data_IF_509329243892
#
_entry.id   IF_509329243892
#
_cell.length_a   1.000
_cell.length_b   1.000
_cell.length_c   1.000
_cell.angle_alpha   90.00
_cell.angle_beta   90.00
_cell.angle_gamma   90.00
#
_symmetry.space_group_name_H-M   'P 1'
#
loop_
_entity.id
_entity.type
_entity.pdbx_description
1 polymer ?
#
# COMPACT_ATOMS: atom_id res chain seq x y z
N UNK A 1 24.90 12.45 28.39
CA UNK A 1 26.22 12.64 28.44
C UNK A 1 25.81 12.96 30.22
N UNK A 2 26.99 12.38 30.58
CA UNK A 2 26.66 12.49 32.28
C UNK A 2 27.26 14.39 32.86
N UNK A 3 25.96 14.62 34.24
CA UNK A 3 25.95 16.15 34.34
C UNK A 3 27.37 15.81 35.47
N UNK A 4 28.79 16.55 34.98
CA UNK A 4 30.11 16.54 35.54
C UNK A 4 30.70 17.52 35.84
N UNK A 5 29.91 18.91 35.77
CA UNK A 5 30.21 19.98 35.75
C UNK A 5 29.54 20.85 36.95
N UNK A 6 29.88 20.49 38.48
CA UNK A 6 29.08 21.32 39.10
C UNK A 6 30.26 21.61 40.70
N UNK A 7 31.97 21.99 40.41
CA UNK A 7 32.87 21.93 41.04
C UNK A 7 34.20 22.98 40.60
N UNK A 8 33.44 23.71 39.70
CA UNK A 8 34.75 24.36 39.54
C UNK A 8 34.76 26.05 38.77
N UNK A 9 34.27 26.79 39.72
CA UNK A 9 33.85 28.22 39.37
C UNK A 9 33.87 29.27 40.27
N UNK A 10 33.49 28.28 41.90
CA UNK A 10 33.39 29.82 42.65
C UNK A 10 35.10 30.00 43.87
N UNK A 11 35.84 30.31 43.03
CA UNK A 11 37.03 30.58 43.44
C UNK A 11 38.01 31.75 43.04
N UNK A 12 37.44 32.40 42.20
CA UNK A 12 38.45 34.01 41.71
C UNK A 12 37.71 34.79 41.52
N UNK A 13 36.13 35.41 41.45
CA UNK A 13 35.69 36.60 41.93
C UNK A 13 35.10 37.70 43.48
N UNK A 14 35.86 36.98 44.19
CA UNK A 14 35.52 38.02 45.48
C UNK A 14 36.89 39.03 45.24
N UNK A 15 36.69 40.07 44.33
CA UNK A 15 37.20 41.32 44.16
C UNK A 15 36.36 41.84 45.36
N UNK A 16 36.61 41.51 46.92
CA UNK A 16 35.81 42.50 47.61
C UNK A 16 36.61 44.03 47.54
N UNK A 17 35.77 44.69 46.80
CA UNK A 17 36.34 46.13 47.27
C UNK A 17 36.09 46.36 48.78
N UNK A 18 36.98 46.65 49.54
CA UNK A 18 36.74 47.00 50.31
C UNK A 18 36.73 48.46 50.76
N UNK A 19 35.37 48.69 50.38
CA UNK A 19 34.99 50.04 50.50
C UNK A 19 35.42 50.72 52.05
N UNK A 20 36.66 51.86 52.10
CA UNK A 20 36.85 52.25 53.09
C UNK A 20 35.77 52.97 54.14
N UNK A 21 36.09 52.66 55.35
CA UNK A 21 34.94 52.78 56.08
C UNK A 21 34.79 54.63 56.06
N UNK A 22 34.03 55.09 55.58
CA UNK A 22 33.92 56.71 55.77
C UNK A 22 34.16 57.44 57.34
N UNK A 23 35.05 58.36 57.07
CA UNK A 23 35.50 58.68 58.80
C UNK A 23 34.34 60.02 58.47
N UNK A 24 33.79 59.71 59.95
CA UNK A 24 32.68 60.33 60.44
C UNK A 24 33.04 61.67 60.93
N UNK A 25 34.14 61.80 61.54
CA UNK A 25 34.89 62.97 61.27
C UNK A 25 35.37 63.87 59.84
N UNK A 26 35.09 63.31 59.01
CA UNK A 26 35.30 64.23 57.74
C UNK A 26 34.35 64.72 57.43
N UNK A 27 33.57 64.42 57.50
CA UNK A 27 32.03 64.68 57.53
C UNK A 27 31.68 65.79 58.07
N UNK A 28 31.84 65.63 59.44
CA UNK A 28 31.87 66.75 60.63
C UNK A 28 32.24 67.60 60.90
N UNK A 29 33.76 67.86 59.73
CA UNK A 29 34.57 69.23 59.78
C UNK A 29 34.38 70.06 59.07
N UNK A 30 32.85 69.83 57.86
CA UNK A 30 32.30 70.96 57.27
C UNK A 30 31.47 71.63 58.52
N UNK A 31 32.31 72.57 59.00
CA UNK A 31 31.38 73.77 60.02
C UNK A 31 30.13 74.32 59.66
N UNK A 32 29.09 73.70 59.44
CA UNK A 32 27.77 75.11 59.22
C UNK A 32 26.58 74.20 59.73
N UNK A 33 25.90 75.28 60.34
CA UNK A 33 24.63 74.86 60.96
C UNK A 33 23.94 73.85 61.38
N UNK A 34 23.79 73.60 62.40
CA UNK A 34 22.80 72.42 63.03
C UNK A 34 21.84 72.10 62.08
N UNK A 35 20.87 72.80 61.61
CA UNK A 35 19.90 72.65 60.52
C UNK A 35 20.73 71.74 59.36
N UNK A 36 21.64 72.03 58.33
CA UNK A 36 22.35 71.55 57.54
C UNK A 36 22.67 70.13 58.06
N UNK A 37 22.93 69.91 59.12
CA UNK A 37 23.19 68.38 59.58
C UNK A 37 22.10 67.57 59.88
N UNK A 38 20.55 68.34 60.03
CA UNK A 38 19.86 67.64 60.24
C UNK A 38 19.23 67.05 59.23
N UNK A 39 19.40 67.81 57.61
CA UNK A 39 18.66 67.52 56.71
C UNK A 39 19.41 66.45 55.59
N UNK A 40 20.83 66.71 56.18
CA UNK A 40 21.49 65.79 55.46
C UNK A 40 21.32 64.17 56.21
N UNK A 41 21.05 64.06 57.45
CA UNK A 41 20.93 62.83 58.41
C UNK A 41 19.31 62.38 57.78
N UNK A 42 18.35 63.18 57.19
CA UNK A 42 17.00 62.85 56.54
C UNK A 42 17.38 61.93 55.20
N UNK A 43 17.77 62.72 54.72
CA UNK A 43 18.80 62.71 53.32
C UNK A 43 18.98 61.36 52.93
N UNK A 44 20.40 60.88 54.12
CA UNK A 44 20.56 59.86 53.88
C UNK A 44 20.07 58.54 54.91
N UNK A 45 19.07 58.75 55.66
CA UNK A 45 17.93 57.98 56.00
C UNK A 45 16.77 57.46 54.77
N UNK A 46 16.12 58.87 54.14
CA UNK A 46 15.54 58.26 52.98
C UNK A 46 16.33 57.28 51.68
N UNK A 47 17.90 57.47 51.38
CA UNK A 47 18.77 56.96 50.58
C UNK A 47 19.00 55.47 51.07
N UNK A 48 19.04 55.10 52.15
CA UNK A 48 19.57 54.17 53.04
C UNK A 48 17.89 53.21 52.98
N UNK A 49 16.83 53.86 53.30
CA UNK A 49 15.52 53.46 53.03
C UNK A 49 15.05 53.05 51.38
N UNK A 50 15.54 54.02 50.70
CA UNK A 50 15.26 53.61 49.53
C UNK A 50 16.09 52.07 48.62
N UNK A 51 17.57 52.53 48.83
CA UNK A 51 18.19 51.14 49.09
C UNK A 51 17.32 49.86 48.73
N UNK A 52 17.43 49.59 50.56
CA UNK A 52 16.47 48.54 51.45
C UNK A 52 14.99 48.20 50.33
N UNK A 53 14.67 49.02 50.26
CA UNK A 53 13.19 48.57 49.47
C UNK A 53 13.88 48.20 47.76
N UNK A 54 14.27 48.76 47.22
CA UNK A 54 15.00 48.29 45.98
C UNK A 54 15.70 47.07 46.03
N UNK A 55 16.62 46.85 47.31
CA UNK A 55 16.93 45.01 47.46
C UNK A 55 15.91 44.54 47.66
N UNK A 56 15.07 44.49 48.69
CA UNK A 56 14.15 43.66 48.75
C UNK A 56 13.11 43.37 47.23
N UNK A 57 13.35 44.27 46.74
CA UNK A 57 12.09 44.11 45.37
C UNK A 57 12.87 43.39 44.41
N UNK A 58 14.22 43.68 44.32
CA UNK A 58 15.43 42.59 43.43
C UNK A 58 15.34 41.69 43.59
N UNK A 59 15.45 41.41 44.89
CA UNK A 59 15.56 40.29 45.51
C UNK A 59 14.70 39.22 45.32
N UNK A 60 13.26 39.73 45.33
CA UNK A 60 11.58 38.88 44.69
C UNK A 60 11.43 38.63 43.51
N UNK A 61 12.40 39.61 42.52
CA UNK A 61 12.59 39.46 41.23
C UNK A 61 13.59 38.57 40.45
N UNK A 62 14.66 38.35 41.28
CA UNK A 62 15.55 37.46 40.93
C UNK A 62 14.86 35.91 41.71
N UNK A 63 14.73 35.86 42.33
CA UNK A 63 13.56 34.24 43.44
C UNK A 63 12.77 33.93 41.61
N UNK A 64 11.89 35.09 41.14
CA UNK A 64 11.13 35.15 40.81
C UNK A 64 11.86 34.60 38.81
N UNK A 65 12.54 35.09 38.99
CA UNK A 65 13.79 34.68 37.58
C UNK A 65 14.23 32.84 37.78
N UNK A 66 15.03 32.99 39.24
CA UNK A 66 15.40 31.70 39.03
C UNK A 66 13.88 30.18 39.00
N UNK A 67 13.09 30.58 39.50
CA UNK A 67 12.02 29.64 39.73
C UNK A 67 11.30 29.47 37.90
N UNK A 68 11.46 30.78 37.23
CA UNK A 68 10.88 30.42 35.80
C UNK A 68 11.93 29.93 35.23
N UNK A 69 13.18 30.64 34.89
CA UNK A 69 14.33 29.50 34.47
C UNK A 69 14.54 27.94 34.72
N UNK A 70 13.96 27.60 35.98
CA UNK A 70 14.42 26.23 36.68
C UNK A 70 13.02 25.06 35.79
N UNK A 71 12.03 26.34 35.25
CA UNK A 71 10.65 25.54 34.49
C UNK A 71 10.84 25.32 33.39
N UNK A 72 11.92 26.32 32.82
CA UNK A 72 11.98 26.72 31.25
C UNK A 72 13.34 25.69 31.12
N UNK A 73 14.21 25.07 32.38
CA UNK A 73 14.94 23.96 32.23
C UNK A 73 14.22 22.60 32.09
N UNK A 74 13.21 22.57 33.08
CA UNK A 74 12.41 20.98 32.32
C UNK A 74 11.72 21.02 31.53
N UNK A 75 11.41 22.37 30.27
CA UNK A 75 10.26 22.41 29.15
C UNK A 75 11.55 21.99 28.12
N UNK A 76 12.64 22.69 28.38
CA UNK A 76 13.89 22.36 27.35
C UNK A 76 14.48 20.95 27.49
N UNK A 77 14.11 19.99 28.56
CA UNK A 77 14.53 18.54 28.77
C UNK A 77 13.62 17.79 28.34
N UNK A 78 11.91 18.18 28.23
CA UNK A 78 11.08 17.55 28.11
C UNK A 78 10.56 17.66 26.43
N UNK A 79 11.20 18.93 25.56
CA UNK A 79 11.35 19.00 24.58
C UNK A 79 12.59 18.21 23.74
N UNK A 80 13.45 18.02 23.98
CA UNK A 80 14.59 17.50 24.09
C UNK A 80 14.42 15.72 23.62
N UNK A 81 13.56 15.01 24.44
CA UNK A 81 13.06 14.25 24.40
C UNK A 81 12.27 13.94 23.30
N UNK A 82 11.17 14.68 23.41
CA UNK A 82 9.77 14.62 22.17
C UNK A 82 10.70 14.66 20.99
N UNK A 83 11.90 15.34 20.87
CA UNK A 83 12.50 15.03 19.98
C UNK A 83 13.19 13.70 19.29
N UNK A 84 14.09 13.51 20.11
CA UNK A 84 14.73 12.12 19.41
C UNK A 84 13.40 11.16 19.26
N UNK A 85 12.47 11.27 19.89
CA UNK A 85 11.35 9.91 19.45
C UNK A 85 10.49 10.84 17.98
N UNK A 86 10.79 11.73 18.19
CA UNK A 86 10.35 12.59 16.44
C UNK A 86 11.27 11.90 15.62
N UNK A 87 12.71 11.86 16.09
CA UNK A 87 13.81 11.70 14.63
C UNK A 87 13.52 10.09 14.48
N UNK A 88 13.42 9.40 16.03
CA UNK A 88 12.84 7.60 15.43
C UNK A 88 12.16 7.61 14.39
N UNK A 89 11.12 8.30 14.55
CA UNK A 89 9.79 7.86 14.37
C UNK A 89 9.72 8.29 12.54
N UNK A 90 10.25 9.53 12.34
CA UNK A 90 10.87 10.04 11.10
C UNK A 90 11.93 8.89 10.56
N UNK A 91 12.71 8.71 10.56
CA UNK A 91 13.18 7.38 10.32
C UNK A 91 12.26 6.08 9.89
N UNK A 92 11.94 5.65 10.85
CA UNK A 92 10.64 4.49 10.51
C UNK A 92 10.11 4.76 9.80
N UNK A 93 9.52 5.93 9.33
CA UNK A 93 8.70 6.13 8.07
C UNK A 93 9.53 6.43 6.57
N UNK A 94 10.51 6.98 6.90
CA UNK A 94 11.21 6.78 5.74
C UNK A 94 12.34 5.36 5.05
N UNK A 95 12.08 4.03 6.16
CA UNK A 95 12.25 2.88 6.09
C UNK A 95 10.86 2.18 5.36
N UNK A 96 9.93 2.83 6.00
CA UNK A 96 8.46 2.52 5.44
C UNK A 96 8.56 2.78 4.12
N UNK A 97 8.73 3.95 3.92
CA UNK A 97 8.08 4.50 2.62
C UNK A 97 9.13 3.79 1.52
N UNK A 98 10.73 3.60 2.03
CA UNK A 98 11.50 2.83 0.99
C UNK A 98 11.02 1.33 0.66
N UNK A 99 10.02 0.90 1.65
CA UNK A 99 9.58 -0.73 1.54
C UNK A 99 8.47 -0.42 0.71
N UNK A 100 7.30 0.57 0.67
CA UNK A 100 6.46 0.50 -0.08
C UNK A 100 6.99 0.57 -1.45
N UNK A 101 7.75 1.79 -1.88
CA UNK A 101 8.19 2.26 -3.08
C UNK A 101 9.07 0.44 -3.44
N UNK A 102 9.77 -0.35 -3.12
CA UNK A 102 9.76 -1.56 -3.03
C UNK A 102 9.43 -2.56 -3.51
N UNK A 103 8.20 -3.13 -2.45
CA UNK A 103 7.09 -3.64 -2.88
C UNK A 103 5.88 -3.16 -3.94
N UNK A 104 5.81 -2.35 -4.44
CA UNK A 104 5.20 -1.80 -5.73
C UNK A 104 5.99 -2.05 -6.33
N UNK A 105 6.91 -1.50 -6.95
CA UNK A 105 8.04 -2.41 -8.44
C UNK A 105 7.71 -3.82 -8.11
N UNK A 106 7.92 -4.38 -7.52
CA UNK A 106 7.99 -6.11 -7.32
C UNK A 106 5.98 -6.47 -7.91
N UNK A 107 4.84 -6.01 -7.09
CA UNK A 107 3.66 -5.75 -7.91
C UNK A 107 3.42 -5.64 -9.46
N UNK A 108 4.50 -4.33 -9.50
CA UNK A 108 3.82 -4.12 -10.63
C UNK A 108 4.92 -5.24 -11.76
N UNK A 109 6.24 -5.46 -11.80
CA UNK A 109 6.57 -6.90 -12.40
C UNK A 109 5.86 -7.91 -12.32
N UNK A 110 5.13 -8.61 -11.10
CA UNK A 110 4.15 -9.19 -11.26
C UNK A 110 2.82 -9.36 -12.11
N UNK A 111 2.67 -8.05 -11.78
CA UNK A 111 1.22 -7.52 -13.18
C UNK A 111 1.60 -7.32 -14.04
N UNK A 112 2.69 -6.98 -14.88
CA UNK A 112 3.24 -7.38 -16.36
C UNK A 112 3.35 -8.76 -16.70
N UNK A 113 3.93 -9.21 -16.19
CA UNK A 113 3.97 -11.04 -16.08
C UNK A 113 2.45 -11.46 -16.68
N UNK A 114 1.69 -11.69 -15.52
CA UNK A 114 0.27 -11.29 -15.16
C UNK A 114 -0.31 -10.95 -16.86
N UNK A 115 -0.15 -9.78 -16.88
CA UNK A 115 -0.98 -9.22 -18.32
C UNK A 115 -0.68 -9.71 -19.69
N UNK A 116 0.92 -10.33 -19.58
CA UNK A 116 1.36 -10.85 -20.39
C UNK A 116 0.89 -12.98 -20.63
N UNK A 117 0.54 -13.42 -19.50
CA UNK A 117 -0.05 -14.55 -19.48
C UNK A 117 -1.39 -14.63 -19.97
N UNK A 118 -2.08 -13.64 -19.45
CA UNK A 118 -3.64 -13.06 -19.74
C UNK A 118 -3.57 -13.35 -21.42
N UNK A 119 -2.39 -12.27 -22.01
CA UNK A 119 -3.00 -11.85 -23.49
C UNK A 119 -2.41 -13.32 -24.38
N UNK A 120 -1.76 -14.10 -23.72
CA UNK A 120 -0.92 -15.67 -24.44
C UNK A 120 -2.73 -16.35 -24.21
N UNK A 121 -2.77 -16.53 -23.37
CA UNK A 121 -4.44 -17.10 -22.51
C UNK A 121 -5.36 -17.00 -23.69
N UNK A 122 -5.61 -15.70 -24.06
CA UNK A 122 -6.84 -14.58 -24.98
C UNK A 122 -6.42 -15.52 -26.41
N UNK A 123 -5.02 -15.48 -26.73
CA UNK A 123 -4.74 -15.87 -28.28
C UNK A 123 -4.85 -17.21 -28.59
N UNK A 124 -4.35 -18.30 -27.74
CA UNK A 124 -4.39 -19.79 -27.60
C UNK A 124 -6.10 -19.73 -27.41
N UNK A 125 -6.97 -19.13 -26.65
CA UNK A 125 -8.32 -19.45 -26.62
C UNK A 125 -8.95 -18.53 -27.61
N UNK A 126 -8.43 -17.70 -28.59
CA UNK A 126 -9.09 -17.60 -30.03
C UNK A 126 -8.81 -18.65 -30.91
N UNK A 127 -7.67 -19.15 -30.93
CA UNK A 127 -7.11 -20.09 -31.72
C UNK A 127 -7.79 -21.14 -31.60
N UNK A 128 -8.21 -21.70 -30.34
CA UNK A 128 -9.08 -23.06 -30.33
C UNK A 128 -10.61 -22.65 -31.02
N UNK A 129 -10.81 -21.25 -30.83
CA UNK A 129 -12.09 -21.19 -31.46
C UNK A 129 -12.58 -21.57 -32.87
N UNK A 130 -11.56 -21.31 -33.55
CA UNK A 130 -11.70 -21.09 -35.07
C UNK A 130 -11.06 -22.65 -35.19
N UNK A 131 -10.64 -23.27 -34.36
CA UNK A 131 -10.40 -25.42 -34.71
C UNK A 131 -11.49 -25.46 -34.00
N UNK A 132 -12.74 -24.79 -33.15
CA UNK A 132 -13.68 -25.76 -33.28
C UNK A 132 -14.84 -25.73 -34.25
N UNK A 133 -14.88 -24.50 -34.86
CA UNK A 133 -15.24 -24.15 -36.11
C UNK A 133 -15.00 -24.87 -37.15
N UNK A 134 -13.92 -25.15 -37.15
CA UNK A 134 -13.51 -25.95 -38.59
C UNK A 134 -13.80 -27.11 -37.95
N UNK A 135 -13.87 -28.17 -36.88
CA UNK A 135 -14.10 -29.33 -36.18
C UNK A 135 -15.77 -29.21 -36.54
N UNK A 136 -16.93 -28.31 -36.43
CA UNK A 136 -18.18 -27.79 -36.09
C UNK A 136 -18.52 -28.32 -37.74
N UNK A 137 -17.41 -27.46 -39.07
CA UNK A 137 -17.95 -27.59 -40.29
C UNK A 137 -17.68 -29.37 -40.49
N UNK A 138 -16.63 -29.71 -40.38
CA UNK A 138 -16.32 -30.76 -41.13
C UNK A 138 -17.38 -31.94 -40.49
N UNK A 139 -17.64 -31.78 -39.25
CA UNK A 139 -18.91 -32.96 -38.73
C UNK A 139 -20.24 -33.00 -39.57
N UNK A 140 -20.55 -31.37 -39.73
CA UNK A 140 -21.68 -31.00 -40.88
C UNK A 140 -21.64 -31.81 -42.18
N UNK A 141 -20.17 -31.42 -42.71
CA UNK A 141 -19.86 -32.54 -43.78
C UNK A 141 -20.38 -34.19 -43.91
N UNK A 142 -20.13 -34.59 -42.76
CA UNK A 142 -20.44 -36.41 -42.66
C UNK A 142 -21.77 -36.55 -42.46
N UNK A 143 -22.34 -35.22 -41.95
CA UNK A 143 -24.05 -35.87 -42.05
C UNK A 143 -24.57 -35.99 -43.24
N UNK A 144 -23.99 -34.95 -44.29
CA UNK A 144 -23.98 -34.94 -45.67
C UNK A 144 -23.70 -35.97 -46.49
N UNK A 145 -22.62 -36.72 -45.92
CA UNK A 145 -22.41 -37.70 -47.08
C UNK A 145 -22.91 -38.86 -46.40
N UNK A 146 -23.03 -39.22 -45.12
CA UNK A 146 -23.86 -39.69 -44.87
C UNK A 146 -25.68 -40.11 -45.27
N UNK A 147 -26.04 -38.85 -45.30
CA UNK A 147 -27.59 -38.55 -46.41
C UNK A 147 -27.40 -38.92 -47.90
N UNK A 148 -26.38 -38.73 -48.52
CA UNK A 148 -25.77 -39.39 -49.86
C UNK A 148 -26.16 -40.94 -49.91
N UNK A 149 -25.09 -41.41 -48.81
CA UNK A 149 -24.76 -43.12 -48.51
C UNK A 149 -26.13 -43.82 -48.69
N UNK A 150 -27.03 -43.18 -47.57
CA UNK A 150 -28.44 -43.34 -47.50
C UNK A 150 -29.13 -43.77 -48.48
N UNK A 151 -29.03 -42.12 -49.68
CA UNK A 151 -30.03 -42.07 -50.57
C UNK A 151 -29.66 -43.08 -51.46
N UNK A 152 -28.05 -43.63 -51.65
CA UNK A 152 -27.32 -44.38 -53.02
C UNK A 152 -27.92 -45.88 -52.57
N UNK A 153 -28.13 -46.11 -51.16
CA UNK A 153 -28.64 -47.55 -50.73
C UNK A 153 -29.79 -47.73 -50.79
N UNK A 154 -30.73 -46.92 -50.54
CA UNK A 154 -32.33 -47.00 -51.31
C UNK A 154 -32.23 -47.17 -53.06
N UNK A 155 -31.51 -46.71 -53.56
CA UNK A 155 -31.41 -46.90 -54.86
C UNK A 155 -31.09 -48.54 -55.38
N UNK A 156 -30.05 -48.58 -54.56
CA UNK A 156 -29.55 -50.58 -54.61
C UNK A 156 -31.04 -51.16 -54.44
N UNK A 157 -31.12 -51.05 -53.22
CA UNK A 157 -32.34 -51.66 -52.18
C UNK A 157 -33.66 -52.15 -53.80
N UNK A 158 -33.79 -50.91 -54.40
CA UNK A 158 -35.22 -51.15 -55.74
C UNK A 158 -34.58 -51.57 -56.61
N UNK A 159 -33.06 -51.46 -56.94
CA UNK A 159 -32.70 -52.39 -58.05
C UNK A 159 -32.59 -53.56 -57.45
N UNK A 160 -32.49 -54.02 -56.63
CA UNK A 160 -32.44 -55.72 -56.18
C UNK A 160 -33.39 -55.76 -55.68
N UNK A 161 -34.57 -55.15 -55.59
CA UNK A 161 -35.89 -55.78 -55.42
C UNK A 161 -36.37 -55.99 -56.93
N UNK A 162 -35.78 -55.12 -57.91
CA UNK A 162 -36.73 -55.62 -58.87
C UNK A 162 -35.93 -56.74 -59.94
N UNK A 163 -34.45 -57.21 -59.87
CA UNK A 163 -33.77 -58.30 -60.14
C UNK A 163 -34.79 -59.57 -59.41
N UNK A 164 -34.44 -59.10 -58.14
CA UNK A 164 -35.62 -60.48 -57.44
C UNK A 164 -37.05 -60.63 -58.17
N UNK A 165 -37.42 -59.61 -58.75
CA UNK A 165 -38.87 -60.06 -59.37
C UNK A 165 -38.63 -60.17 -60.34
N UNK A 166 -37.69 -59.99 -61.49
CA UNK A 166 -37.53 -60.44 -63.09
C UNK A 166 -36.72 -62.25 -62.80
N UNK A 167 -35.98 -62.49 -61.94
CA UNK A 167 -35.85 -63.64 -61.53
C UNK A 167 -36.77 -64.61 -60.92
N UNK A 168 -37.84 -64.04 -60.27
CA UNK A 168 -38.77 -64.80 -59.60
C UNK A 168 -39.65 -64.97 -60.99
N UNK A 169 -39.84 -63.94 -61.60
CA UNK A 169 -41.05 -63.79 -63.24
C UNK A 169 -40.29 -65.13 -63.69
N UNK A 170 -38.51 -65.30 -64.07
CA UNK A 170 -38.19 -66.16 -65.14
C UNK A 170 -38.14 -67.62 -64.68
N UNK A 171 -37.82 -67.43 -63.19
CA UNK A 171 -38.36 -69.06 -62.48
C UNK A 171 -39.53 -69.47 -62.82
N UNK A 172 -40.41 -68.93 -62.73
CA UNK A 172 -41.86 -69.44 -63.16
C UNK A 172 -41.64 -69.82 -64.54
N UNK A 173 -41.05 -69.07 -65.91
CA UNK A 173 -41.51 -69.04 -67.01
C UNK A 173 -40.41 -70.41 -67.37
N UNK A 174 -39.69 -70.43 -66.55
CA UNK A 174 -38.50 -71.75 -66.72
C UNK A 174 -39.23 -73.07 -66.27
N UNK A 175 -39.94 -72.69 -65.23
CA UNK A 175 -40.93 -74.05 -64.94
C UNK A 175 -41.84 -74.38 -65.61
N UNK A 176 -42.68 -73.37 -66.27
CA UNK A 176 -43.59 -73.84 -67.04
C UNK A 176 -43.23 -73.90 -69.05
N UNK A 177 -42.06 -74.17 -69.08
CA UNK A 177 -40.99 -74.21 -70.04
C UNK A 177 -40.44 -75.86 -69.56
N UNK A 178 -40.22 -76.13 -68.44
CA UNK A 178 -40.13 -77.48 -67.88
C UNK A 178 -41.18 -78.60 -67.93
N UNK A 179 -42.40 -78.26 -67.64
CA UNK A 179 -43.71 -78.79 -68.07
C UNK A 179 -44.16 -79.44 -69.17
N UNK A 180 -43.95 -77.83 -70.38
CA UNK A 180 -44.17 -78.10 -71.79
C UNK A 180 -43.49 -79.09 -72.13
N UNK A 181 -41.87 -78.68 -72.01
CA UNK A 181 -40.56 -79.74 -72.76
C UNK A 181 -41.00 -81.58 -72.42
N UNK A 182 -41.25 -81.36 -70.75
CA UNK A 182 -41.90 -83.06 -70.19
C UNK A 182 -43.31 -83.49 -71.04
N UNK A 183 -43.91 -82.48 -71.72
CA UNK A 183 -45.58 -83.01 -72.11
C UNK A 183 -45.65 -83.26 -74.02
N UNK A 184 -43.78 -82.58 -74.26
CA UNK A 184 -43.73 -83.31 -75.57
C UNK A 184 -42.79 -84.50 -75.39
N UNK A 185 -42.70 -85.16 -74.83
CA UNK A 185 -41.42 -86.02 -74.23
C UNK A 185 -40.46 -86.59 -74.92
N UNK A 186 -39.91 -87.39 -76.03
CA UNK A 186 -38.83 -87.40 -76.65
C UNK A 186 -38.01 -86.33 -76.97
N UNK A 187 -39.46 -86.08 -77.71
CA UNK A 187 -38.76 -84.25 -78.33
C UNK A 187 -38.58 -82.93 -78.01
N UNK A 188 -38.66 -83.38 -76.35
CA UNK A 188 -38.57 -81.79 -75.46
C UNK A 188 -37.40 -82.47 -75.00
N UNK A 189 -36.91 -82.93 -74.74
CA UNK A 189 -35.76 -83.47 -74.13
C UNK A 189 -34.58 -82.50 -73.74
N UNK A 190 -34.44 -81.85 -74.74
CA UNK A 190 -33.13 -80.79 -74.87
C UNK A 190 -33.66 -79.28 -74.38
N UNK A 191 -35.20 -79.24 -74.81
CA UNK A 191 -35.40 -77.95 -74.02
C UNK A 191 -35.77 -78.28 -72.36
N UNK A 192 -35.89 -79.45 -71.95
CA UNK A 192 -35.94 -79.78 -70.85
C UNK A 192 -34.84 -79.75 -69.76
N UNK A 193 -33.63 -79.41 -70.82
CA UNK A 193 -32.33 -79.65 -69.96
C UNK A 193 -32.13 -78.08 -69.48
N UNK A 194 -32.71 -77.19 -70.95
CA UNK A 194 -32.29 -76.15 -70.77
C UNK A 194 -33.33 -75.28 -69.77
N UNK A 195 -34.31 -75.48 -69.51
CA UNK A 195 -36.07 -74.78 -68.54
C UNK A 195 -34.76 -75.09 -67.80
N UNK A 196 -34.76 -76.63 -67.23
CA UNK A 196 -33.59 -76.99 -65.73
C UNK A 196 -33.10 -76.11 -65.20
N UNK A 197 -31.87 -75.28 -66.50
CA UNK A 197 -30.47 -74.61 -66.06
C UNK A 197 -30.89 -73.72 -65.28
N UNK A 198 -31.95 -72.67 -66.44
CA UNK A 198 -32.61 -71.67 -66.37
C UNK A 198 -33.58 -71.77 -65.13
N UNK A 199 -34.01 -72.19 -65.00
CA UNK A 199 -35.08 -72.40 -63.40
C UNK A 199 -33.59 -72.35 -62.09
N UNK A 200 -32.54 -73.17 -62.33
CA UNK A 200 -31.56 -73.40 -61.19
C UNK A 200 -30.97 -71.48 -61.29
N UNK A 201 -30.41 -71.21 -62.31
CA UNK A 201 -29.55 -69.93 -62.33
C UNK A 201 -30.79 -68.76 -62.01
N UNK A 202 -32.03 -68.87 -62.05
CA UNK A 202 -33.38 -67.79 -61.14
C UNK A 202 -33.49 -68.23 -59.87
N UNK A 203 -33.74 -69.48 -59.25
CA UNK A 203 -33.30 -69.37 -57.73
C UNK A 203 -32.24 -68.81 -57.36
N UNK A 204 -30.47 -69.47 -58.20
CA UNK A 204 -29.27 -69.05 -57.58
C UNK A 204 -29.47 -67.28 -57.47
N UNK A 205 -29.90 -66.20 -58.59
CA UNK A 205 -30.32 -65.11 -58.64
C UNK A 205 -31.15 -64.40 -57.52
N UNK A 206 -31.93 -65.00 -57.30
CA UNK A 206 -32.89 -64.72 -55.98
C UNK A 206 -32.16 -64.85 -54.82
N UNK A 207 -30.99 -65.92 -54.45
CA UNK A 207 -30.50 -66.06 -53.34
C UNK A 207 -29.64 -65.07 -53.41
N UNK A 208 -29.29 -64.67 -54.41
CA UNK A 208 -27.55 -63.55 -54.29
C UNK A 208 -28.43 -62.41 -54.39
N UNK A 209 -29.80 -61.87 -54.43
CA UNK A 209 -30.54 -60.65 -54.56
C UNK A 209 -31.21 -60.44 -52.90
N UNK A 210 -31.45 -61.49 -52.34
CA UNK A 210 -31.75 -61.52 -51.22
C UNK A 210 -30.29 -61.17 -49.78
N UNK A 211 -29.38 -62.19 -50.63
CA UNK A 211 -28.18 -61.75 -49.83
C UNK A 211 -27.52 -60.13 -49.83
N UNK A 212 -27.52 -59.67 -51.08
CA UNK A 212 -27.77 -58.38 -51.38
C UNK A 212 -28.78 -57.06 -50.30
N UNK A 213 -29.88 -58.19 -50.51
CA UNK A 213 -30.88 -57.12 -49.80
C UNK A 213 -30.32 -57.16 -48.17
N UNK A 214 -29.97 -58.05 -47.18
CA UNK A 214 -29.64 -58.30 -45.62
C UNK A 214 -28.20 -57.07 -45.81
N UNK A 215 -27.52 -57.04 -46.75
CA UNK A 215 -25.89 -56.26 -46.55
C UNK A 215 -26.38 -55.14 -46.59
N UNK A 216 -27.55 -54.59 -47.20
CA UNK A 216 -27.96 -52.70 -47.42
C UNK A 216 -28.59 -52.98 -46.88
N UNK A 217 -29.54 -53.42 -46.00
CA UNK A 217 -29.84 -52.99 -44.42
C UNK A 217 -29.18 -53.26 -43.64
N UNK A 218 -28.20 -53.96 -43.32
CA UNK A 218 -27.35 -53.89 -42.56
C UNK A 218 -26.48 -52.18 -42.48
N UNK A 219 -26.43 -51.85 -43.70
CA UNK A 219 -25.46 -51.03 -44.36
C UNK A 219 -26.37 -49.50 -44.07
N UNK A 220 -27.33 -49.89 -44.41
CA UNK A 220 -28.68 -48.49 -43.26
C UNK A 220 -28.57 -48.10 -41.94
N UNK A 221 -29.16 -49.61 -41.41
CA UNK A 221 -28.79 -49.52 -40.26
C UNK A 221 -27.62 -49.13 -39.45
N UNK A 222 -26.13 -49.28 -39.97
CA UNK A 222 -24.49 -48.83 -39.97
C UNK A 222 -24.56 -47.01 -39.98
N UNK A 223 -25.23 -46.85 -40.71
CA UNK A 223 -25.42 -45.29 -41.33
C UNK A 223 -26.60 -44.40 -40.13
N UNK A 224 -27.79 -44.95 -39.82
CA UNK A 224 -28.10 -44.54 -38.59
C UNK A 224 -27.75 -44.40 -38.06
N UNK A 225 -27.22 -45.45 -37.09
CA UNK A 225 -26.49 -45.15 -36.09
C UNK A 225 -25.37 -44.26 -36.04
N UNK A 226 -24.70 -44.28 -36.94
CA UNK A 226 -23.38 -43.27 -37.46
C UNK A 226 -24.38 -41.72 -36.97
N UNK A 227 -25.36 -41.33 -38.02
CA UNK A 227 -25.52 -40.41 -38.10
C UNK A 227 -26.30 -39.97 -36.71
N UNK A 228 -26.35 -40.63 -35.87
CA UNK A 228 -27.00 -40.10 -34.09
C UNK A 228 -25.69 -39.97 -33.61
N UNK A 229 -24.60 -40.85 -34.04
CA UNK A 229 -23.14 -40.21 -33.24
C UNK A 229 -22.91 -38.73 -33.65
N UNK A 230 -23.04 -38.59 -35.00
CA UNK A 230 -22.04 -37.43 -35.13
C UNK A 230 -23.30 -36.55 -34.95
N UNK A 231 -24.85 -36.59 -34.81
CA UNK A 231 -25.66 -35.24 -34.35
C UNK A 231 -25.01 -35.12 -32.63
N UNK A 232 -24.49 -36.35 -32.17
CA UNK A 232 -24.60 -35.56 -30.65
C UNK A 232 -23.27 -35.20 -30.58
N UNK A 233 -22.22 -35.43 -31.32
CA UNK A 233 -21.03 -34.37 -31.66
C UNK A 233 -21.21 -33.53 -31.84
N UNK A 234 -21.97 -32.54 -33.08
CA UNK A 234 -22.23 -31.42 -33.14
C UNK A 234 -22.82 -31.09 -31.67
N UNK A 235 -23.69 -31.50 -30.99
CA UNK A 235 -23.92 -31.13 -29.69
C UNK A 235 -22.85 -30.60 -28.87
N UNK A 236 -21.96 -31.34 -28.58
CA UNK A 236 -20.53 -31.01 -27.67
C UNK A 236 -19.89 -30.06 -28.27
N UNK A 237 -19.49 -30.61 -29.97
CA UNK A 237 -19.20 -28.98 -30.36
C UNK A 237 -19.45 -27.53 -30.16
N UNK A 238 -20.92 -27.72 -29.90
CA UNK A 238 -21.56 -26.16 -29.84
C UNK A 238 -21.51 -26.09 -27.93
N UNK A 239 -21.49 -26.52 -27.28
CA UNK A 239 -21.05 -26.62 -26.00
C UNK A 239 -19.60 -26.12 -25.73
N UNK A 240 -18.78 -27.33 -26.54
CA UNK A 240 -17.35 -26.31 -26.84
C UNK A 240 -17.00 -25.31 -26.97
N UNK A 241 -17.34 -24.50 -27.80
CA UNK A 241 -17.80 -23.41 -28.44
C UNK A 241 -17.84 -22.02 -27.48
N UNK A 242 -19.11 -22.52 -26.76
CA UNK A 242 -19.43 -21.77 -25.29
C UNK A 242 -18.51 -21.50 -24.60
N UNK A 243 -18.19 -22.79 -24.12
CA UNK A 243 -17.20 -22.57 -22.96
C UNK A 243 -15.97 -21.66 -23.80
N UNK A 244 -15.63 -21.94 -25.29
CA UNK A 244 -14.16 -20.85 -25.34
C UNK A 244 -14.85 -19.69 -25.44
N UNK A 245 -15.55 -19.52 -25.46
CA UNK A 245 -16.20 -17.87 -25.67
C UNK A 245 -16.49 -17.01 -24.13
N UNK A 246 -17.00 -18.17 -22.98
CA UNK A 246 -16.74 -17.80 -21.81
C UNK A 246 -15.66 -17.36 -21.77
N UNK A 247 -14.51 -17.83 -21.72
CA UNK A 247 -13.31 -18.26 -21.32
C UNK A 247 -12.21 -16.64 -22.15
N UNK A 248 -12.83 -16.81 -23.49
CA UNK A 248 -12.31 -15.41 -23.72
C UNK A 248 -12.62 -14.30 -22.84
N UNK A 249 -14.02 -14.26 -22.70
CA UNK A 249 -14.33 -13.01 -21.98
C UNK A 249 -13.48 -13.49 -20.42
N UNK A 250 -13.24 -14.18 -19.94
CA UNK A 250 -12.69 -13.75 -18.85
C UNK A 250 -11.40 -13.58 -18.79
N UNK A 251 -10.63 -13.79 -20.57
CA UNK A 251 -9.44 -12.85 -20.64
C UNK A 251 -9.04 -11.79 -20.57
N UNK A 252 -10.10 -11.21 -21.44
CA UNK A 252 -10.52 -9.60 -21.60
C UNK A 252 -10.67 -9.07 -20.31
N UNK A 253 -11.86 -9.49 -19.33
CA UNK A 253 -12.01 -8.96 -17.96
C UNK A 253 -10.19 -9.03 -17.23
N UNK A 254 -9.95 -9.77 -17.68
CA UNK A 254 -8.08 -9.97 -16.72
C UNK A 254 -7.30 -8.62 -17.09
N UNK A 255 -7.85 -8.55 -18.57
CA UNK A 255 -6.32 -7.76 -19.08
C UNK A 255 -6.81 -6.32 -18.44
N UNK A 256 -8.09 -6.30 -18.48
CA UNK A 256 -8.79 -5.27 -18.05
C UNK A 256 -8.84 -5.00 -16.57
N UNK A 257 -8.94 -5.80 -15.37
CA UNK A 257 -8.43 -6.18 -14.36
C UNK A 257 -7.04 -5.68 -14.25
N UNK A 258 -5.91 -5.76 -15.29
CA UNK A 258 -4.62 -5.67 -15.11
C UNK A 258 -4.29 -4.37 -15.25
N UNK A 259 -5.05 -4.17 -16.03
CA UNK A 259 -4.89 -2.17 -16.46
C UNK A 259 -5.26 -1.62 -15.01
N UNK A 260 -6.06 -1.71 -14.60
CA UNK A 260 -7.06 -1.52 -13.22
C UNK A 260 -5.83 -1.37 -12.21
N UNK A 261 -5.12 -2.55 -12.18
CA UNK A 261 -3.78 -3.00 -10.88
C UNK A 261 -2.73 -1.48 -10.97
N UNK A 262 -2.50 -1.08 -12.57
CA UNK A 262 -1.21 -0.23 -13.49
C UNK A 262 -1.48 0.46 -12.70
N UNK A 263 -2.75 1.61 -12.95
CA UNK A 263 -2.84 2.52 -12.35
C UNK A 263 -2.94 3.02 -11.39
N UNK A 264 -3.38 2.04 -10.43
CA UNK A 264 -3.37 2.11 -8.57
C UNK A 264 -2.06 1.80 -8.07
N UNK A 265 -1.04 1.40 -8.89
CA UNK A 265 0.25 1.47 -8.75
C UNK A 265 0.91 2.58 -8.72
N UNK A 266 0.27 3.07 -10.03
CA UNK A 266 0.93 4.78 -10.32
C UNK A 266 0.76 5.57 -9.38
N UNK A 267 -0.84 5.19 -8.42
CA UNK A 267 -1.27 6.46 -8.07
C UNK A 267 -0.45 6.17 -6.16
N UNK A 268 -0.19 4.74 -6.20
CA UNK A 268 0.80 4.79 -5.02
C UNK A 268 2.00 5.38 -4.93
N UNK A 269 2.66 5.32 -6.04
CA UNK A 269 4.18 5.39 -6.43
C UNK A 269 3.99 7.27 -6.38
N UNK A 270 3.25 8.00 -6.70
CA UNK A 270 3.00 9.06 -6.89
C UNK A 270 2.77 9.84 -5.59
N UNK A 271 1.61 9.32 -4.80
CA UNK A 271 1.65 9.37 -2.83
C UNK A 271 2.82 9.06 -2.27
N UNK A 272 3.59 7.82 -2.36
CA UNK A 272 4.86 7.46 -2.12
C UNK A 272 5.81 9.25 -2.13
N UNK A 273 6.01 9.39 -3.24
CA UNK A 273 6.95 10.30 -3.36
C UNK A 273 6.35 11.60 -2.83
N UNK A 274 5.42 11.95 -2.65
CA UNK A 274 4.34 13.11 -1.98
C UNK A 274 4.83 12.88 -0.30
N UNK A 275 4.70 11.59 -0.24
CA UNK A 275 4.92 11.38 1.49
C UNK A 275 6.85 11.49 1.62
N UNK A 276 7.67 10.77 0.77
CA UNK A 276 8.98 10.76 0.55
C UNK A 276 9.17 12.65 0.78
N UNK A 277 8.62 13.33 0.22
CA UNK A 277 8.57 14.97 0.14
C UNK A 277 8.33 15.55 1.43
N UNK A 278 7.42 15.03 2.08
CA UNK A 278 6.47 16.20 3.23
C UNK A 278 7.63 15.44 4.56
N UNK A 279 8.00 14.18 4.63
CA UNK A 279 8.92 13.65 5.88
C UNK A 279 10.31 14.25 5.32
N UNK A 280 10.98 14.69 4.61
CA UNK A 280 12.07 15.62 4.06
C UNK A 280 11.61 16.64 5.03
N UNK A 281 10.83 17.43 5.18
CA UNK A 281 10.12 18.68 5.24
C UNK A 281 9.79 18.63 7.24
N UNK A 282 9.32 17.55 7.58
CA UNK A 282 8.87 17.30 9.06
C UNK A 282 10.33 16.90 9.34
N UNK A 283 11.43 16.14 8.86
CA UNK A 283 12.86 15.86 9.36
C UNK A 283 13.36 17.66 9.75
N UNK A 284 13.61 18.36 8.67
CA UNK A 284 14.29 19.68 8.57
C UNK A 284 13.02 20.70 10.15
N UNK A 285 11.91 20.70 9.89
CA UNK A 285 11.62 21.40 10.77
C UNK A 285 12.33 21.04 12.35
N UNK A 286 12.12 19.44 12.55
CA UNK A 286 12.47 19.07 13.41
C UNK A 286 14.16 19.20 14.25
N UNK A 287 15.11 19.14 12.94
CA UNK A 287 16.26 20.01 13.01
C UNK A 287 16.42 21.57 13.32
N UNK A 288 14.91 22.03 12.78
CA UNK A 288 15.32 23.61 13.35
C UNK A 288 14.85 23.82 14.60
N UNK A 289 14.00 23.02 15.37
CA UNK A 289 13.27 22.92 17.06
C UNK A 289 14.22 22.44 17.55
N UNK A 290 15.13 21.44 16.88
CA UNK A 290 16.38 20.59 17.92
C UNK A 290 17.47 22.05 17.86
N UNK A 291 17.71 22.66 16.94
CA UNK A 291 18.80 23.75 17.58
C UNK A 291 17.96 25.36 18.25
N UNK A 292 17.01 25.41 18.34
CA UNK A 292 16.19 26.41 19.11
C UNK A 292 16.51 26.16 20.31
N UNK A 293 15.93 24.49 20.70
CA UNK A 293 15.80 24.05 22.17
C UNK A 293 17.65 24.00 22.98
N UNK A 294 18.44 23.92 22.00
CA UNK A 294 20.08 24.16 22.75
C UNK A 294 20.37 26.18 22.34
N UNK A 295 19.56 26.55 21.83
CA UNK A 295 19.53 27.89 21.93
C UNK A 295 19.23 28.17 23.59
N UNK A 296 18.03 28.03 23.49
CA UNK A 296 17.09 28.10 25.07
C UNK A 296 18.03 27.60 26.24
N UNK A 297 18.28 26.55 26.15
CA UNK A 297 19.24 26.17 27.34
C UNK A 297 20.51 27.22 27.38
N UNK A 298 21.22 27.27 26.49
CA UNK A 298 22.47 28.52 26.73
C UNK A 298 21.86 29.71 26.74
N UNK A 299 21.02 30.01 26.59
CA UNK A 299 20.12 31.53 27.32
C UNK A 299 19.69 31.25 28.61
N UNK A 300 19.55 29.99 29.41
CA UNK A 300 19.21 29.25 30.82
C UNK A 300 20.27 29.82 31.81
N UNK A 301 21.69 29.17 30.98
CA UNK A 301 22.85 28.90 32.15
C UNK A 301 23.05 30.38 31.92
N UNK A 302 22.92 31.21 30.88
CA UNK A 302 23.54 32.39 30.90
C UNK A 302 22.73 33.23 32.30
N UNK A 303 21.46 33.04 32.17
CA UNK A 303 20.62 33.92 32.86
C UNK A 303 20.44 33.48 34.19
N UNK A 304 20.99 31.95 34.45
CA UNK A 304 21.06 31.48 36.07
C UNK A 304 22.72 32.54 36.39
N UNK A 305 23.95 32.08 35.37
CA UNK A 305 25.07 32.61 35.92
C UNK A 305 24.40 34.67 36.06
N UNK A 306 23.97 34.92 35.52
CA UNK A 306 23.53 36.68 35.66
C UNK A 306 22.61 36.65 36.78
N UNK A 307 21.73 36.00 37.07
CA UNK A 307 21.32 35.73 38.12
C UNK A 307 22.33 35.23 39.86
N UNK A 308 23.15 34.66 39.80
CA UNK A 308 23.59 34.40 41.06
C UNK A 308 24.59 35.99 40.92
N UNK A 309 25.25 36.60 40.04
CA UNK A 309 25.85 37.73 39.99
C UNK A 309 25.21 39.01 40.52
N UNK A 310 23.90 38.76 40.08
CA UNK A 310 22.98 39.57 41.01
C UNK A 310 22.82 39.44 42.37
N UNK A 311 22.87 38.35 42.93
CA UNK A 311 22.74 38.03 44.25
C UNK A 311 23.76 38.62 44.48
N UNK A 312 24.79 38.38 44.46
CA UNK A 312 26.39 38.30 45.55
C UNK A 312 26.02 40.10 45.23
N UNK A 313 25.64 40.78 44.21
CA UNK A 313 25.58 42.28 43.94
C UNK A 313 25.07 42.70 45.43
N UNK A 314 23.57 41.89 46.25
CA UNK A 314 22.65 42.18 46.79
C UNK A 314 23.27 42.39 48.14
N UNK A 315 23.65 41.09 48.54
CA UNK A 315 24.74 40.67 49.45
C UNK A 315 25.65 41.67 49.80
N UNK A 316 26.67 42.37 48.56
CA UNK A 316 27.12 43.60 48.84
C UNK A 316 26.46 44.86 49.15
N UNK A 317 25.49 45.05 48.90
CA UNK A 317 24.56 46.25 48.64
C UNK A 317 23.86 46.29 50.49
N UNK A 318 23.74 45.13 50.82
CA UNK A 318 23.15 45.18 52.21
C UNK A 318 23.91 45.45 53.20
N UNK A 319 25.41 44.82 53.10
CA UNK A 319 26.43 45.10 53.99
C UNK A 319 26.70 46.54 53.74
N UNK A 320 26.41 47.34 52.82
CA UNK A 320 26.52 48.93 52.97
C UNK A 320 25.63 49.71 53.66
N UNK A 321 24.15 49.20 53.60
CA UNK A 321 23.40 49.62 54.09
C UNK A 321 23.29 49.38 55.56
N UNK A 322 24.08 48.37 55.80
CA UNK A 322 24.40 48.12 57.22
C UNK A 322 25.59 49.34 57.51
N UNK A 323 26.19 49.28 56.92
CA UNK A 323 27.34 50.38 57.42
C UNK A 323 26.61 52.08 57.31
N UNK A 324 25.88 51.99 57.08
CA UNK A 324 25.71 53.45 56.68
C UNK A 324 24.75 53.82 57.77
N UNK A 325 23.34 52.52 58.09
CA UNK A 325 22.48 52.99 59.69
C UNK A 325 23.77 52.71 60.76
N UNK A 326 24.62 51.82 60.89
CA UNK A 326 25.66 52.30 61.80
C UNK A 326 26.38 53.47 61.71
N UNK A 327 26.80 54.39 60.86
CA UNK A 327 27.03 55.48 60.58
C UNK A 327 25.89 56.69 60.96
N UNK A 328 25.05 56.19 60.38
CA UNK A 328 23.75 57.22 60.48
C UNK A 328 23.22 57.31 62.45
N UNK A 329 23.82 56.21 63.25
CA UNK A 329 23.33 55.97 64.07
C UNK A 329 24.66 56.24 65.31
N UNK A 330 25.49 56.65 65.01
CA UNK A 330 26.83 57.51 65.52
C UNK A 330 26.83 58.88 65.34
N UNK A 331 26.08 59.41 64.09
CA UNK A 331 26.11 60.93 63.57
C UNK A 331 24.87 61.43 64.33
N UNK A 332 23.69 60.70 64.70
CA UNK A 332 22.63 60.78 65.59
C UNK A 332 23.18 61.01 67.15
N UNK A 333 23.83 60.34 67.32
CA UNK A 333 24.43 60.23 69.00
C UNK A 333 25.44 61.58 68.79
N UNK A 334 26.37 61.75 68.15
CA UNK A 334 27.37 62.70 68.50
C UNK A 334 26.24 63.89 68.41
N UNK A 335 25.16 64.00 67.55
CA UNK A 335 24.39 65.51 67.11
C UNK A 335 23.52 65.35 68.81
N UNK A 336 23.12 64.41 69.12
CA UNK A 336 23.01 64.64 70.27
C UNK A 336 23.91 65.13 71.38
N UNK A 337 25.25 64.57 71.63
CA UNK A 337 26.10 64.76 72.74
C UNK A 337 26.28 66.13 72.77
N UNK A 338 26.36 67.12 71.20
CA UNK A 338 26.87 68.47 71.19
C UNK A 338 26.32 68.93 71.02
N UNK A 339 24.32 68.55 71.08
CA UNK A 339 23.04 69.27 71.39
C UNK A 339 23.78 69.66 72.99
N UNK A 340 23.79 68.50 73.63
CA UNK A 340 24.01 69.09 75.30
C UNK A 340 25.11 69.93 75.41
N UNK A 341 26.30 69.89 75.11
CA UNK A 341 27.18 70.45 75.27
C UNK A 341 26.95 72.01 74.99
N UNK A 342 26.37 72.34 73.92
CA UNK A 342 25.86 73.67 73.49
C UNK A 342 24.82 74.86 74.40
N UNK A 343 24.06 73.52 75.47
CA UNK A 343 23.48 73.94 76.57
C UNK A 343 23.84 73.68 77.77
N UNK A 344 25.25 73.43 77.88
CA UNK A 344 25.73 73.19 79.20
C UNK A 344 26.76 74.46 79.33
N UNK A 345 26.94 75.38 78.41
CA UNK A 345 28.21 76.35 78.18
C UNK A 345 27.24 77.60 78.27
#
# INVERSE_FOLDING_TARGET
MKWKFFNKTTKEKSGHNNIKPMDVQEVLDTKKDQSHQQELLEVVEDITQLIRKTIEKTSETNGFIAQQNNIMVQNVMQESAALQEADANVNEVVTHIENISHVTGDVAKATNEAFNLATQGNDIVASLGEQMQVIDTTFKQFLGIIDLLKNNSKEIEGFTNTIQTISSQTNLLSLNASIEAARAGEHGRGFAVVANEVKKLSEETVQASSEINQKIQNMTRTMEETYSKIEKSVEEIAKGMEITNLTESIFDRMLKFQTQINDKMNEIWSTTEVNSNKIAMIAEIWHQISKHAMENAASMEQLADKNEEQTVHFIDLLSFVYQMEDILQDLKKEIYEGVKKDQSN
#
